data_IF_546922139736
#
_entry.id   IF_546922139736
#
_cell.length_a   1.000
_cell.length_b   1.000
_cell.length_c   1.000
_cell.angle_alpha   90.00
_cell.angle_beta   90.00
_cell.angle_gamma   90.00
#
_symmetry.space_group_name_H-M   'P 1'
#
loop_
_entity.id
_entity.type
_entity.pdbx_description
1 polymer ?
#
# COMPACT_ATOMS: atom_id res chain seq x y z
N UNK A 1 -22.43 6.98 12.30
CA UNK A 1 -23.25 5.85 13.20
C UNK A 1 -23.67 4.75 12.67
N UNK A 2 -22.13 3.76 13.13
CA UNK A 2 -22.21 2.13 12.82
C UNK A 2 -22.49 1.35 13.50
N UNK A 3 -22.90 0.20 12.46
CA UNK A 3 -23.72 -0.94 12.39
C UNK A 3 -23.13 -2.18 13.25
N UNK A 4 -22.69 -1.63 14.37
CA UNK A 4 -21.29 -2.61 15.42
C UNK A 4 -22.04 -2.83 17.03
N UNK A 5 -22.14 -3.69 17.36
CA UNK A 5 -22.33 -3.86 18.76
C UNK A 5 -21.43 -4.12 19.47
N UNK A 6 -19.79 -4.21 18.54
CA UNK A 6 -18.70 -3.84 19.26
C UNK A 6 -19.07 -2.28 20.03
N UNK A 7 -19.29 -1.70 19.07
CA UNK A 7 -18.80 -0.31 19.11
C UNK A 7 -19.60 0.47 20.43
N UNK A 8 -20.65 0.22 20.85
CA UNK A 8 -21.18 0.11 21.80
C UNK A 8 -20.14 0.23 23.11
N UNK A 9 -20.10 -1.57 23.66
CA UNK A 9 -19.37 -1.32 24.92
C UNK A 9 -18.01 -1.15 24.90
N UNK A 10 -17.23 -0.41 23.77
CA UNK A 10 -16.28 0.22 23.41
C UNK A 10 -16.53 1.85 24.44
N UNK A 11 -17.87 2.34 24.10
CA UNK A 11 -18.18 3.73 24.62
C UNK A 11 -18.42 4.18 25.87
N UNK A 12 -18.85 2.53 26.58
CA UNK A 12 -19.65 2.26 27.67
C UNK A 12 -17.72 2.43 28.47
N UNK A 13 -16.74 2.00 28.20
CA UNK A 13 -15.77 2.21 29.11
C UNK A 13 -14.82 3.45 28.91
N UNK A 14 -15.12 4.60 27.82
CA UNK A 14 -15.13 5.93 27.78
C UNK A 14 -15.49 6.86 28.47
N UNK A 15 -17.49 6.38 28.48
CA UNK A 15 -18.29 7.25 29.15
C UNK A 15 -17.83 7.09 30.61
N UNK A 16 -17.65 5.87 31.36
CA UNK A 16 -17.24 5.49 32.83
C UNK A 16 -16.19 6.00 32.94
N UNK A 17 -15.05 6.32 31.90
CA UNK A 17 -13.71 6.80 32.60
C UNK A 17 -14.07 8.80 32.66
N UNK A 18 -14.75 9.17 31.97
CA UNK A 18 -15.24 10.33 32.00
C UNK A 18 -16.18 10.97 33.39
N UNK A 19 -16.84 9.73 33.72
CA UNK A 19 -17.74 10.05 35.17
C UNK A 19 -16.86 10.28 36.23
N UNK A 20 -15.79 9.37 36.02
CA UNK A 20 -14.65 9.22 36.98
C UNK A 20 -13.84 10.38 37.17
N UNK A 21 -13.85 10.66 36.02
CA UNK A 21 -12.75 11.90 36.07
C UNK A 21 -13.26 13.59 36.57
N UNK A 22 -15.12 13.56 36.13
CA UNK A 22 -15.70 14.35 36.56
C UNK A 22 -15.82 14.48 37.97
N UNK A 23 -16.23 13.31 38.62
CA UNK A 23 -16.02 13.27 40.33
C UNK A 23 -14.77 13.75 41.03
N UNK A 24 -13.86 13.20 40.22
CA UNK A 24 -12.55 13.18 40.51
C UNK A 24 -12.13 15.05 40.40
N UNK A 25 -12.33 15.49 39.78
CA UNK A 25 -11.61 16.85 39.18
C UNK A 25 -12.71 17.56 38.84
N UNK A 26 -12.93 18.96 40.00
CA UNK A 26 -13.84 19.92 39.67
C UNK A 26 -13.72 20.67 38.46
N UNK A 27 -14.52 21.47 37.94
CA UNK A 27 -14.43 22.57 37.16
C UNK A 27 -14.04 23.48 37.55
N UNK A 28 -13.04 24.64 37.03
CA UNK A 28 -12.28 25.73 37.31
C UNK A 28 -13.26 27.00 37.05
N UNK A 29 -14.05 26.56 36.32
CA UNK A 29 -14.87 27.74 35.41
C UNK A 29 -15.53 28.22 36.53
N UNK A 30 -15.86 29.73 36.65
CA UNK A 30 -16.29 30.68 37.37
C UNK A 30 -18.18 30.16 37.75
N UNK A 31 -18.91 29.03 36.88
CA UNK A 31 -20.36 28.67 37.10
C UNK A 31 -20.22 27.36 37.78
N UNK A 32 -18.72 26.89 38.47
CA UNK A 32 -18.79 25.38 38.85
C UNK A 32 -19.70 25.15 39.93
N UNK A 33 -19.98 23.96 39.85
CA UNK A 33 -21.01 23.55 41.14
C UNK A 33 -22.33 23.42 40.75
N UNK A 34 -23.10 23.78 38.84
CA UNK A 34 -24.01 24.03 38.39
C UNK A 34 -24.19 22.82 37.95
N UNK A 35 -25.20 22.41 37.75
CA UNK A 35 -25.85 20.87 37.20
C UNK A 35 -25.37 21.11 35.82
N UNK A 36 -26.01 22.33 34.77
CA UNK A 36 -25.49 22.46 33.44
C UNK A 36 -24.11 22.61 33.32
N UNK A 37 -23.31 22.89 34.33
CA UNK A 37 -21.64 23.21 34.13
C UNK A 37 -20.83 21.64 34.24
N UNK A 38 -22.07 21.00 35.08
CA UNK A 38 -21.47 19.57 35.25
C UNK A 38 -21.59 18.66 34.20
N UNK A 39 -22.82 18.71 33.81
CA UNK A 39 -22.99 17.82 32.29
C UNK A 39 -22.16 18.22 31.18
N UNK A 40 -21.65 19.92 30.90
CA UNK A 40 -21.01 20.08 29.69
C UNK A 40 -19.66 19.40 29.91
N UNK A 41 -19.34 19.69 31.29
CA UNK A 41 -17.89 19.06 31.58
C UNK A 41 -17.76 17.39 31.50
N UNK A 42 -18.59 17.08 31.78
CA UNK A 42 -18.45 15.70 31.33
C UNK A 42 -19.02 15.35 29.87
N UNK A 43 -19.80 16.04 28.95
CA UNK A 43 -20.19 15.70 27.64
C UNK A 43 -18.94 16.19 26.69
N UNK A 44 -18.41 17.02 27.32
CA UNK A 44 -16.95 17.44 26.94
C UNK A 44 -15.94 16.81 26.42
N UNK A 45 -15.60 15.37 28.06
CA UNK A 45 -14.54 15.02 27.70
C UNK A 45 -15.05 13.63 27.13
N UNK A 46 -16.10 13.30 27.30
CA UNK A 46 -16.51 12.18 26.14
C UNK A 46 -16.33 12.40 25.13
N UNK A 47 -16.40 13.28 24.61
CA UNK A 47 -16.27 14.08 22.67
C UNK A 47 -14.93 13.85 22.81
N UNK A 48 -14.36 14.64 23.46
CA UNK A 48 -12.66 14.21 23.46
C UNK A 48 -12.05 12.87 23.63
N UNK A 49 -12.92 12.08 24.20
CA UNK A 49 -12.09 10.80 23.87
C UNK A 49 -12.69 9.88 23.01
N UNK A 50 -13.82 9.83 22.73
CA UNK A 50 -14.76 9.13 21.56
C UNK A 50 -13.84 9.28 20.34
N UNK A 51 -14.03 11.00 20.04
CA UNK A 51 -13.42 11.48 18.90
C UNK A 51 -11.80 11.19 18.38
N UNK A 52 -11.20 10.66 19.92
CA UNK A 52 -9.90 10.84 19.76
C UNK A 52 -9.21 12.46 20.15
N UNK A 53 -8.03 12.21 21.08
CA UNK A 53 -7.11 13.22 20.95
C UNK A 53 -7.31 13.04 19.54
N UNK A 54 -7.57 14.18 18.42
CA UNK A 54 -7.28 14.33 17.37
C UNK A 54 -5.86 14.01 17.08
N UNK A 55 -5.20 13.21 16.73
CA UNK A 55 -3.71 12.59 16.51
C UNK A 55 -3.31 13.87 15.22
N UNK A 56 -3.11 15.08 15.23
CA UNK A 56 -2.32 15.58 14.41
C UNK A 56 -1.01 15.07 14.02
N UNK A 57 -0.97 14.76 13.08
CA UNK A 57 1.12 14.46 12.55
C UNK A 57 1.68 15.65 12.84
N UNK A 58 2.70 15.54 13.51
CA UNK A 58 3.76 17.21 13.54
C UNK A 58 3.60 17.91 11.98
N UNK A 59 3.54 17.74 11.22
CA UNK A 59 3.40 17.78 9.76
C UNK A 59 1.84 18.95 9.65
N UNK A 60 0.85 18.29 10.29
CA UNK A 60 -0.68 18.64 10.00
C UNK A 60 -0.24 19.96 11.14
N UNK A 61 0.34 19.88 12.69
CA UNK A 61 0.22 21.13 13.22
C UNK A 61 1.39 22.39 12.65
N UNK A 62 2.55 21.59 12.10
CA UNK A 62 3.47 22.60 11.78
C UNK A 62 2.64 23.40 10.27
N UNK A 63 2.03 23.07 9.49
CA UNK A 63 0.94 23.10 8.20
C UNK A 63 0.33 24.50 9.24
N UNK A 64 -0.56 24.37 10.30
CA UNK A 64 -1.62 25.10 10.25
C UNK A 64 -1.06 26.09 11.15
N UNK A 65 0.51 25.71 11.75
CA UNK A 65 1.41 27.47 12.31
C UNK A 65 1.66 28.37 11.02
N UNK A 66 1.79 27.58 10.06
CA UNK A 66 2.18 28.54 8.86
C UNK A 66 1.21 28.71 8.12
N UNK A 67 0.03 28.80 8.39
CA UNK A 67 -1.57 29.36 8.04
C UNK A 67 -1.44 28.73 6.51
N UNK A 68 -0.95 27.39 6.56
CA UNK A 68 -1.94 26.50 5.44
C UNK A 68 -2.83 26.11 5.45
N UNK A 69 -4.18 26.67 3.95
CA UNK A 69 -5.08 25.86 4.33
C UNK A 69 -5.30 24.53 4.40
N UNK A 70 -6.58 24.15 5.22
CA UNK A 70 -6.48 22.59 5.10
C UNK A 70 -7.59 21.97 3.99
N UNK A 71 -6.92 21.06 3.40
CA UNK A 71 -7.54 20.56 2.58
C UNK A 71 -8.26 18.62 2.74
N UNK A 72 -9.23 18.81 2.97
CA UNK A 72 -10.02 17.49 2.92
C UNK A 72 -9.75 16.66 1.60
N UNK A 73 -9.77 15.41 0.92
CA UNK A 73 -9.50 15.18 0.06
C UNK A 73 -9.94 13.14 -0.19
N UNK A 74 -11.00 13.06 -0.55
CA UNK A 74 -11.78 11.65 -0.64
C UNK A 74 -10.66 10.99 -1.16
N UNK A 75 -9.22 11.36 -2.63
CA UNK A 75 -8.51 10.47 -3.40
C UNK A 75 -7.03 10.38 -2.57
N UNK A 76 -7.12 8.57 -2.51
CA UNK A 76 -6.70 7.92 -2.24
C UNK A 76 -5.06 7.94 -3.22
N UNK A 77 -3.83 8.08 -2.55
CA UNK A 77 -2.29 8.85 -2.87
C UNK A 77 -1.64 7.38 -3.26
N UNK A 78 -0.53 6.98 -3.69
CA UNK A 78 0.49 6.23 -3.46
C UNK A 78 1.27 6.58 -3.77
N UNK A 79 3.01 6.03 -3.80
CA UNK A 79 4.16 6.57 -4.32
C UNK A 79 4.22 5.63 -5.30
N UNK A 80 4.89 6.53 -6.25
CA UNK A 80 5.42 5.87 -8.01
C UNK A 80 6.79 5.79 -7.58
N UNK A 81 7.84 5.01 -7.50
CA UNK A 81 8.61 5.23 -7.63
C UNK A 81 10.22 5.01 -9.06
N UNK A 82 9.45 5.86 -10.16
CA UNK A 82 9.92 5.83 -11.50
C UNK A 82 11.46 5.58 -11.71
N UNK A 83 12.16 6.25 -11.10
CA UNK A 83 13.64 5.75 -11.24
C UNK A 83 14.19 4.61 -10.51
N UNK A 84 13.84 4.17 -10.01
CA UNK A 84 13.56 2.78 -9.25
C UNK A 84 13.72 1.80 -10.34
N UNK A 85 12.12 1.89 -11.26
CA UNK A 85 11.84 0.70 -11.83
C UNK A 85 13.06 1.32 -13.07
N UNK A 86 13.41 1.91 -13.76
CA UNK A 86 14.25 2.83 -14.91
C UNK A 86 15.46 1.59 -14.61
N UNK A 87 15.85 1.92 -12.88
CA UNK A 87 17.78 1.87 -12.65
C UNK A 87 17.52 0.17 -12.77
N UNK A 88 16.63 -0.53 -12.20
CA UNK A 88 16.30 -2.05 -12.37
C UNK A 88 16.21 -2.07 -13.71
N UNK A 89 15.42 -2.03 -14.90
CA UNK A 89 15.65 -2.44 -16.51
C UNK A 89 17.41 -2.46 -16.90
N UNK A 90 17.36 -0.81 -16.59
CA UNK A 90 19.21 -0.97 -16.53
C UNK A 90 20.32 -1.72 -16.53
N UNK A 91 19.85 -1.99 -15.25
CA UNK A 91 20.82 -2.85 -14.35
C UNK A 91 20.46 -4.72 -15.10
N UNK A 92 19.13 -5.20 -15.01
CA UNK A 92 18.76 -5.95 -16.23
C UNK A 92 19.49 -6.24 -17.58
N UNK A 93 19.66 -4.98 -18.43
CA UNK A 93 20.24 -4.94 -19.52
C UNK A 93 21.88 -4.82 -19.69
N UNK A 94 22.15 -4.56 -18.88
CA UNK A 94 23.83 -4.39 -18.34
C UNK A 94 24.03 -5.68 -18.00
N UNK A 95 23.41 -6.28 -17.10
CA UNK A 95 23.84 -7.99 -16.48
C UNK A 95 23.40 -8.86 -18.06
N UNK A 96 22.55 -8.68 -18.74
CA UNK A 96 22.28 -9.53 -20.26
C UNK A 96 23.39 -9.57 -21.00
N UNK A 97 23.86 -8.04 -21.14
CA UNK A 97 25.19 -7.76 -22.07
C UNK A 97 26.41 -8.91 -21.29
N UNK A 98 26.74 -8.64 -20.25
CA UNK A 98 28.03 -9.15 -19.57
C UNK A 98 27.73 -10.93 -19.63
N UNK A 99 26.37 -11.42 -20.01
CA UNK A 99 26.45 -12.87 -19.96
C UNK A 99 26.79 -12.91 -21.44
N UNK A 100 26.57 -12.37 -22.28
CA UNK A 100 26.49 -12.52 -23.65
C UNK A 100 28.07 -12.46 -24.34
N UNK A 101 28.81 -11.06 -24.02
CA UNK A 101 30.51 -10.88 -24.07
C UNK A 101 31.07 -11.83 -23.39
N UNK A 102 30.76 -12.82 -22.21
CA UNK A 102 31.71 -13.76 -21.61
C UNK A 102 31.81 -15.22 -22.41
N UNK A 103 30.94 -15.21 -23.54
CA UNK A 103 30.92 -15.98 -24.60
C UNK A 103 32.04 -16.02 -25.49
N UNK A 104 32.11 -15.12 -25.71
CA UNK A 104 33.14 -14.55 -26.68
C UNK A 104 34.04 -13.63 -26.61
N UNK A 105 34.61 -13.93 -25.64
CA UNK A 105 36.56 -13.43 -24.98
C UNK A 105 37.26 -14.04 -24.24
N UNK A 106 38.02 -14.97 -24.45
CA UNK A 106 39.30 -15.30 -23.84
C UNK A 106 40.21 -14.49 -24.22
N UNK A 107 41.13 -13.49 -24.24
CA UNK A 107 42.02 -13.24 -24.61
C UNK A 107 42.13 -11.24 -24.10
N UNK A 108 43.06 -11.02 -23.42
CA UNK A 108 44.12 -9.78 -23.22
C UNK A 108 43.58 -8.54 -22.73
N UNK A 109 44.21 -8.09 -21.82
CA UNK A 109 44.29 -6.72 -21.20
C UNK A 109 44.41 -5.60 -22.09
N UNK A 110 43.55 -4.73 -21.79
CA UNK A 110 43.57 -3.15 -22.32
C UNK A 110 43.28 -2.31 -21.46
N UNK A 111 43.89 -1.35 -20.10
CA UNK A 111 43.61 0.35 -19.68
C UNK A 111 43.13 0.69 -21.16
N UNK A 112 42.03 1.82 -20.60
CA UNK A 112 41.81 3.28 -21.00
C UNK A 112 40.91 3.84 -19.73
N UNK A 113 41.24 4.97 -20.10
CA UNK A 113 40.90 6.59 -19.12
C UNK A 113 39.54 6.51 -19.62
N UNK A 114 39.08 7.98 -18.25
CA UNK A 114 37.81 8.55 -18.16
C UNK A 114 36.85 9.13 -19.02
N UNK A 115 35.34 9.39 -19.07
CA UNK A 115 34.84 10.42 -19.67
C UNK A 115 34.21 10.32 -18.22
N UNK A 116 34.22 12.36 -18.30
CA UNK A 116 33.31 12.73 -17.31
C UNK A 116 31.50 12.73 -16.74
N UNK A 117 31.65 12.49 -15.56
CA UNK A 117 29.84 12.25 -14.90
C UNK A 117 29.80 13.06 -14.07
N UNK A 118 29.31 14.92 -14.33
CA UNK A 118 29.18 15.34 -13.12
C UNK A 118 28.42 15.11 -12.81
N UNK A 119 28.70 14.98 -11.13
CA UNK A 119 27.70 14.17 -9.83
C UNK A 119 27.05 15.42 -9.33
N UNK A 120 25.87 15.96 -8.88
CA UNK A 120 25.41 16.47 -8.36
C UNK A 120 25.50 15.99 -6.83
N UNK A 121 26.40 16.66 -5.82
CA UNK A 121 26.66 16.86 -4.33
C UNK A 121 25.14 17.20 -3.72
N UNK A 122 24.76 16.41 -2.68
CA UNK A 122 25.33 16.00 -1.56
C UNK A 122 24.33 15.13 -0.96
N UNK A 123 24.19 13.61 -0.39
CA UNK A 123 24.21 13.46 1.02
C UNK A 123 24.76 12.43 1.10
N UNK A 124 25.84 12.02 2.15
CA UNK A 124 26.79 10.69 1.97
C UNK A 124 26.32 9.70 2.38
N UNK A 125 26.63 8.70 1.14
CA UNK A 125 26.12 7.47 1.99
C UNK A 125 26.77 6.45 0.57
N UNK A 126 28.01 5.49 0.77
CA UNK A 126 29.07 5.14 0.29
C UNK A 126 28.75 4.41 -0.77
N UNK A 127 27.66 3.93 -1.51
CA UNK A 127 27.62 3.05 -2.33
C UNK A 127 26.97 4.17 -3.49
N UNK A 128 28.02 3.56 -5.09
CA UNK A 128 27.95 4.06 -6.24
C UNK A 128 26.18 3.97 -6.52
N UNK A 129 25.06 3.55 -6.34
CA UNK A 129 23.91 3.28 -6.71
C UNK A 129 23.11 4.40 -6.14
N UNK A 130 22.65 5.48 -6.80
CA UNK A 130 21.67 6.04 -5.83
C UNK A 130 20.25 4.88 -5.53
N UNK A 131 19.98 4.95 -3.97
CA UNK A 131 19.20 4.37 -3.76
C UNK A 131 17.76 4.96 -3.96
N UNK A 132 17.25 4.70 -5.08
CA UNK A 132 15.22 5.55 -4.56
C UNK A 132 14.70 4.48 -4.75
N UNK A 133 13.87 4.28 -3.48
CA UNK A 133 12.62 3.55 -3.86
C UNK A 133 12.25 3.28 -2.43
N UNK A 134 11.04 2.82 -2.32
CA UNK A 134 10.11 2.50 -0.81
C UNK A 134 9.86 1.13 -1.60
N UNK A 135 9.85 -0.24 -0.51
CA UNK A 135 9.51 -1.31 -1.21
C UNK A 135 8.51 -1.84 0.02
N UNK A 136 7.10 -2.83 -0.02
CA UNK A 136 6.84 -3.00 0.91
C UNK A 136 7.04 -4.44 1.56
N UNK A 137 7.37 -4.93 2.61
CA UNK A 137 8.30 -6.50 3.21
C UNK A 137 7.20 -7.32 3.05
N UNK A 138 7.31 -8.14 2.66
CA UNK A 138 6.58 -9.64 2.38
C UNK A 138 7.31 -10.89 3.22
N UNK A 139 6.41 -11.39 4.00
CA UNK A 139 6.80 -12.92 4.58
C UNK A 139 6.65 -14.02 3.68
N UNK A 140 7.94 -14.48 3.03
CA UNK A 140 8.63 -15.53 2.17
C UNK A 140 8.80 -17.21 3.03
N UNK A 141 8.46 -17.46 2.89
CA UNK A 141 8.85 -19.15 3.88
C UNK A 141 9.60 -18.78 4.94
N UNK A 142 8.97 -17.86 6.23
CA UNK A 142 9.07 -17.52 7.06
C UNK A 142 10.72 -16.66 7.26
N UNK A 143 11.24 -15.87 6.13
CA UNK A 143 12.14 -14.71 5.06
C UNK A 143 11.36 -13.43 5.43
N UNK A 144 11.55 -12.20 6.16
CA UNK A 144 11.28 -10.99 5.25
C UNK A 144 11.95 -10.62 4.33
N UNK A 145 11.20 -10.16 2.57
CA UNK A 145 11.71 -10.28 1.82
C UNK A 145 11.15 -8.72 1.01
N UNK A 146 11.94 -7.79 1.04
CA UNK A 146 11.15 -6.59 0.14
C UNK A 146 11.19 -6.90 -1.10
N UNK A 147 9.80 -6.12 -1.72
CA UNK A 147 9.27 -6.62 -2.66
C UNK A 147 9.11 -5.46 -3.62
N UNK A 148 9.72 -4.65 -4.36
CA UNK A 148 9.53 -2.81 -5.08
C UNK A 148 8.34 -3.21 -6.29
N UNK A 149 7.63 -2.20 -6.44
CA UNK A 149 6.24 -2.10 -7.52
C UNK A 149 6.93 -2.52 -8.63
N UNK A 150 8.49 -2.47 -9.14
CA UNK A 150 8.89 -2.51 -10.22
C UNK A 150 8.87 -3.76 -10.78
N UNK A 151 8.75 -5.25 -9.52
CA UNK A 151 9.15 -6.29 -9.38
C UNK A 151 7.83 -6.55 -9.83
N UNK A 152 6.95 -6.19 -9.50
CA UNK A 152 5.57 -6.86 -9.68
C UNK A 152 5.55 -6.35 -10.64
N UNK A 153 5.81 -5.36 -11.64
CA UNK A 153 4.95 -4.66 -12.59
C UNK A 153 5.85 -5.92 -13.63
N UNK A 154 7.63 -5.87 -13.51
CA UNK A 154 7.75 -6.71 -14.31
C UNK A 154 7.89 -8.16 -14.79
N UNK A 155 6.79 -8.82 -13.81
CA UNK A 155 6.67 -10.56 -14.00
C UNK A 155 4.36 -10.08 -13.47
N UNK A 156 3.96 -9.17 -14.26
CA UNK A 156 2.49 -8.59 -14.43
C UNK A 156 2.39 -9.80 -14.95
N UNK A 157 0.68 -10.61 -15.10
CA UNK A 157 -0.13 -11.06 -15.89
C UNK A 157 0.37 -10.16 -17.68
N UNK A 158 0.06 -11.75 -18.41
CA UNK A 158 -0.10 -11.26 -19.51
C UNK A 158 -1.02 -10.60 -19.84
N UNK A 159 -2.37 -10.55 -19.27
CA UNK A 159 -3.52 -9.71 -19.90
C UNK A 159 -3.33 -7.61 -19.12
N UNK A 160 -1.98 -7.88 -18.26
CA UNK A 160 -1.71 -6.81 -18.07
C UNK A 160 -0.74 -5.88 -18.31
N UNK A 161 -0.12 -6.39 -19.35
CA UNK A 161 1.04 -6.15 -20.19
C UNK A 161 0.72 -4.95 -20.68
N UNK A 162 -0.45 -4.52 -21.27
CA UNK A 162 -0.78 -3.41 -22.31
C UNK A 162 -0.66 -1.97 -21.41
N UNK A 163 -0.75 -2.10 -20.04
CA UNK A 163 -0.87 -0.87 -18.95
C UNK A 163 0.80 -0.55 -19.06
N UNK A 164 0.93 0.94 -19.07
CA UNK A 164 2.25 1.52 -18.26
C UNK A 164 2.79 1.13 -17.11
N UNK A 165 4.00 1.27 -16.65
CA UNK A 165 4.06 1.23 -15.33
C UNK A 165 3.58 2.59 -14.23
N UNK A 166 3.40 3.56 -14.47
CA UNK A 166 2.08 4.36 -14.11
C UNK A 166 0.55 3.73 -13.40
N UNK A 167 0.16 3.41 -14.72
CA UNK A 167 -0.94 2.89 -14.82
C UNK A 167 -0.90 1.90 -13.80
N UNK A 168 -0.66 0.46 -13.56
CA UNK A 168 -0.96 -0.44 -13.53
C UNK A 168 -0.47 -0.14 -11.94
N UNK A 169 0.89 0.42 -10.90
CA UNK A 169 0.81 1.10 -9.85
C UNK A 169 -0.39 1.67 -9.41
N UNK A 170 -1.64 2.59 -10.31
CA UNK A 170 -2.23 3.39 -9.62
C UNK A 170 -3.56 2.09 -9.67
N UNK A 171 -3.53 1.23 -10.47
CA UNK A 171 -4.97 0.50 -10.31
C UNK A 171 -5.17 -0.59 -10.03
N UNK A 172 -3.52 -1.60 -9.73
CA UNK A 172 -3.19 -3.11 -9.45
C UNK A 172 -2.60 -2.75 -7.59
N UNK A 173 -3.38 -3.94 -7.34
CA UNK A 173 -2.62 -3.84 -6.08
C UNK A 173 -2.50 -5.39 -5.70
N UNK A 174 -1.14 -5.71 -5.22
CA UNK A 174 -0.83 -7.01 -4.94
C UNK A 174 -1.45 -7.96 -3.60
N UNK A 175 -2.40 -8.55 -3.16
CA UNK A 175 -3.16 -9.18 -2.22
C UNK A 175 -2.91 -10.21 -2.21
N UNK A 176 -3.16 -11.46 -1.12
CA UNK A 176 -3.23 -12.56 -0.58
C UNK A 176 -4.03 -13.66 -1.59
N UNK A 177 -3.52 -14.60 -2.30
CA UNK A 177 -4.48 -15.34 -2.81
C UNK A 177 -5.44 -16.41 -1.79
N UNK A 178 -6.54 -16.11 -1.64
CA UNK A 178 -8.06 -16.98 -1.00
C UNK A 178 -7.74 -17.87 -0.96
N UNK A 179 -7.52 -18.84 -0.10
CA UNK A 179 -7.40 -20.43 -0.61
C UNK A 179 -9.06 -20.76 -1.09
N UNK A 180 -9.66 -21.01 -2.04
CA UNK A 180 -10.79 -21.34 -2.38
C UNK A 180 -11.34 -22.60 -1.76
N UNK A 181 -11.63 -22.35 -0.51
CA UNK A 181 -13.18 -23.40 -0.18
C UNK A 181 -13.63 -24.57 -1.13
N UNK A 182 -12.88 -24.73 -2.10
CA UNK A 182 -13.64 -24.88 -3.21
C UNK A 182 -13.24 -26.59 -3.86
N UNK A 183 -13.81 -27.32 -2.71
CA UNK A 183 -13.59 -29.09 -3.77
C UNK A 183 -12.55 -29.38 -3.38
N UNK A 184 -12.78 -30.78 -2.49
CA UNK A 184 -12.54 -32.55 -2.86
C UNK A 184 -12.39 -32.35 -4.47
N UNK A 185 -11.66 -32.74 -5.02
CA UNK A 185 -11.41 -32.98 -6.56
C UNK A 185 -10.67 -34.78 -6.04
N UNK A 186 -11.15 -35.74 -6.54
CA UNK A 186 -11.36 -36.89 -7.53
C UNK A 186 -9.98 -38.11 -6.42
N UNK A 187 -10.51 -38.59 -5.47
CA UNK A 187 -9.57 -40.31 -5.70
C UNK A 187 -10.77 -41.02 -6.12
N UNK A 188 -10.71 -41.64 -7.17
CA UNK A 188 -11.34 -42.86 -7.56
C UNK A 188 -11.19 -44.12 -6.33
N UNK A 189 -12.47 -44.30 -5.89
CA UNK A 189 -12.63 -46.19 -5.44
C UNK A 189 -14.27 -46.05 -5.56
N UNK A 190 -15.14 -46.62 -6.63
CA UNK A 190 -15.71 -47.69 -6.27
C UNK A 190 -17.09 -48.01 -4.79
N UNK A 191 -18.14 -48.51 -5.12
CA UNK A 191 -19.30 -49.12 -4.43
C UNK A 191 -19.70 -48.66 -3.18
N UNK A 192 -20.87 -47.72 -2.89
CA UNK A 192 -22.30 -48.87 -3.03
C UNK A 192 -23.67 -47.80 -2.74
N UNK A 193 -25.01 -47.97 -3.55
CA UNK A 193 -26.49 -47.51 -3.55
C UNK A 193 -26.51 -47.41 -2.27
N UNK A 194 -27.68 -46.48 -2.47
CA UNK A 194 -29.16 -46.34 -2.55
C UNK A 194 -29.78 -45.08 -1.95
N UNK A 195 -30.84 -44.96 -3.32
CA UNK A 195 -32.15 -43.77 -2.82
C UNK A 195 -32.29 -42.49 -3.01
N UNK A 196 -32.52 -41.94 -3.81
CA UNK A 196 -33.62 -40.97 -3.66
C UNK A 196 -34.54 -40.26 -2.98
N UNK A 197 -34.09 -38.60 -2.65
CA UNK A 197 -35.63 -37.42 -2.58
C UNK A 197 -35.07 -36.28 -2.93
N UNK A 198 -36.00 -36.22 -4.31
CA UNK A 198 -36.58 -34.87 -4.63
C UNK A 198 -35.51 -33.40 -4.57
N UNK A 199 -35.18 -33.20 -6.00
CA UNK A 199 -35.12 -31.35 -6.21
C UNK A 199 -34.84 -30.36 -5.60
N UNK A 200 -34.18 -29.91 -5.99
CA UNK A 200 -34.03 -28.55 -5.16
C UNK A 200 -32.76 -27.74 -6.01
N UNK A 201 -32.79 -27.40 -7.41
CA UNK A 201 -32.38 -26.25 -7.73
C UNK A 201 -32.14 -24.91 -7.15
N UNK A 202 -31.26 -24.90 -5.95
CA UNK A 202 -30.51 -23.67 -5.72
C UNK A 202 -29.91 -23.02 -6.63
N UNK A 203 -30.62 -21.56 -7.76
CA UNK A 203 -30.15 -20.84 -8.23
C UNK A 203 -28.80 -20.13 -7.29
N UNK A 204 -27.68 -19.89 -7.27
CA UNK A 204 -26.68 -19.75 -6.57
C UNK A 204 -27.51 -18.08 -5.93
N UNK A 205 -27.55 -18.02 -4.70
CA UNK A 205 -28.14 -16.56 -4.20
C UNK A 205 -27.39 -15.49 -4.59
N UNK A 206 -27.70 -14.81 -5.26
CA UNK A 206 -27.04 -13.40 -5.70
C UNK A 206 -26.51 -12.57 -4.34
N UNK A 207 -25.19 -12.96 -4.18
CA UNK A 207 -24.90 -12.22 -3.01
C UNK A 207 -25.35 -10.39 -2.87
N UNK A 208 -26.18 -9.94 -2.24
CA UNK A 208 -26.26 -8.17 -2.70
C UNK A 208 -24.81 -7.49 -1.80
N UNK A 209 -24.24 -6.92 -3.17
CA UNK A 209 -22.96 -6.48 -2.43
C UNK A 209 -22.37 -6.06 -3.95
N UNK A 210 -21.33 -5.21 -4.06
CA UNK A 210 -20.36 -4.37 -4.95
C UNK A 210 -20.20 -5.87 -5.20
N UNK A 211 -20.13 -5.99 -6.84
CA UNK A 211 -19.18 -7.41 -7.74
C UNK A 211 -17.82 -7.42 -7.13
N UNK A 212 -17.26 -7.80 -7.17
CA UNK A 212 -15.81 -8.32 -7.03
C UNK A 212 -15.02 -7.42 -8.18
N UNK A 213 -13.44 -7.35 -7.84
CA UNK A 213 -12.92 -7.03 -8.87
C UNK A 213 -12.01 -8.15 -8.99
N UNK A 214 -11.60 -7.69 -10.78
CA UNK A 214 -10.95 -9.23 -11.36
C UNK A 214 -9.14 -9.40 -10.52
N UNK A 215 -8.98 -10.42 -10.59
CA UNK A 215 -7.84 -10.86 -9.98
C UNK A 215 -6.95 -11.74 -11.27
N UNK A 216 -5.81 -11.51 -11.18
CA UNK A 216 -4.99 -12.04 -12.07
C UNK A 216 -3.49 -12.43 -11.28
N UNK A 217 -3.78 -13.87 -11.86
CA UNK A 217 -1.73 -14.53 -11.08
C UNK A 217 -0.74 -13.64 -11.60
N UNK A 218 -0.11 -13.99 -10.95
CA UNK A 218 1.29 -13.32 -10.68
C UNK A 218 1.85 -13.93 -11.90
N UNK A 219 2.76 -14.06 -13.37
CA UNK A 219 4.01 -14.65 -13.56
C UNK A 219 5.05 -15.65 -12.67
N UNK A 220 5.06 -16.79 -13.20
CA UNK A 220 5.72 -18.10 -12.58
C UNK A 220 7.03 -17.59 -11.47
N UNK A 221 7.92 -16.29 -12.18
CA UNK A 221 9.15 -16.06 -12.05
C UNK A 221 9.27 -14.87 -11.16
N UNK A 222 7.77 -14.85 -10.38
CA UNK A 222 7.59 -13.64 -8.80
C UNK A 222 8.10 -14.26 -7.58
N UNK A 223 8.29 -13.82 -6.90
CA UNK A 223 8.45 -14.80 -5.77
C UNK A 223 7.84 -15.32 -5.18
N UNK A 224 6.23 -14.04 -5.07
CA UNK A 224 5.14 -14.08 -4.44
C UNK A 224 4.15 -15.53 -5.24
N UNK A 225 4.57 -15.47 -5.90
CA UNK A 225 3.81 -16.33 -7.36
C UNK A 225 2.71 -17.43 -6.87
N UNK A 226 2.79 -17.67 -5.86
CA UNK A 226 2.24 -18.98 -4.84
C UNK A 226 1.11 -18.59 -4.21
N UNK A 227 1.81 -17.08 -3.25
CA UNK A 227 0.92 -17.00 -2.14
C UNK A 227 -0.18 -15.66 -2.41
N UNK A 228 0.41 -14.84 -3.33
CA UNK A 228 -0.27 -13.58 -4.05
C UNK A 228 -0.79 -13.72 -5.32
N UNK A 229 -1.68 -12.54 -5.74
CA UNK A 229 -2.63 -12.02 -7.15
C UNK A 229 -2.43 -10.74 -6.67
N UNK A 230 -2.62 -10.52 -8.20
CA UNK A 230 -2.68 -9.03 -9.08
C UNK A 230 -4.05 -8.95 -8.82
N UNK A 231 -4.82 -7.70 -7.99
CA UNK A 231 -6.28 -6.79 -8.09
C UNK A 231 -6.48 -6.20 -8.53
N UNK A 232 -7.50 -5.67 -9.27
CA UNK A 232 -7.98 -4.27 -9.97
C UNK A 232 -8.33 -3.83 -8.78
N UNK A 233 -8.00 -2.31 -8.51
CA UNK A 233 -8.44 -1.34 -7.31
C UNK A 233 -10.17 -0.84 -7.91
N UNK A 234 -10.96 -0.70 -6.87
CA UNK A 234 -11.87 -0.51 -7.18
C UNK A 234 -12.52 1.59 -7.27
N UNK A 235 -11.14 1.56 -7.22
CA UNK A 235 -10.75 3.32 -7.63
C UNK A 235 -9.27 3.31 -7.73
N UNK A 236 -9.26 4.46 -9.53
CA UNK A 236 -7.88 4.25 -9.53
C UNK A 236 -7.40 5.18 -8.19
N UNK A 237 -6.17 5.37 -7.83
CA UNK A 237 -5.17 6.11 -6.89
C UNK A 237 -4.50 7.43 -7.39
N UNK A 238 -4.22 8.50 -7.48
CA UNK A 238 -3.47 9.24 -7.73
C UNK A 238 -2.17 9.09 -7.33
N UNK A 239 -1.50 9.54 -8.17
CA UNK A 239 0.28 9.01 -8.21
C UNK A 239 1.08 10.09 -7.75
N UNK A 240 1.77 9.82 -6.39
CA UNK A 240 2.54 10.93 -5.68
C UNK A 240 4.46 10.48 -6.46
N UNK A 241 4.68 10.87 -7.85
CA UNK A 241 6.04 10.68 -7.73
C UNK A 241 7.16 10.84 -7.06
N UNK A 242 7.84 9.92 -6.63
CA UNK A 242 8.99 9.74 -5.73
C UNK A 242 9.96 9.22 -6.15
N UNK A 243 11.16 9.75 -4.94
CA UNK A 243 12.55 9.17 -5.74
C UNK A 243 13.39 10.84 -5.95
N UNK A 244 14.35 11.06 -6.64
CA UNK A 244 15.40 11.98 -6.67
C UNK A 244 15.08 13.09 -7.44
N UNK A 245 15.44 13.97 -7.80
CA UNK A 245 14.64 15.21 -8.34
C UNK A 245 14.79 15.08 -9.71
N UNK A 246 13.58 15.28 -10.81
CA UNK A 246 13.69 15.04 -12.32
C UNK A 246 14.87 15.82 -12.67
N UNK A 247 15.18 14.68 -14.02
CA UNK A 247 16.32 15.71 -15.00
C UNK A 247 16.22 16.65 -15.42
N UNK A 248 16.94 17.50 -15.12
CA UNK A 248 17.55 18.97 -15.78
C UNK A 248 16.78 18.75 -16.88
N UNK A 249 16.07 19.84 -16.95
CA UNK A 249 15.55 19.85 -18.64
C UNK A 249 16.63 20.16 -19.45
N UNK A 250 16.49 19.73 -20.68
CA UNK A 250 17.76 19.25 -22.17
C UNK A 250 17.85 20.10 -22.54
N UNK A 251 17.52 21.13 -22.71
CA UNK A 251 17.09 22.42 -23.34
C UNK A 251 17.19 23.88 -22.64
N UNK A 252 17.30 24.92 -23.36
CA UNK A 252 17.60 25.98 -22.66
C UNK A 252 16.36 26.59 -21.63
N UNK A 253 16.95 27.00 -20.49
CA UNK A 253 16.16 28.01 -19.37
C UNK A 253 14.73 28.67 -20.35
N UNK A 254 13.63 28.71 -20.15
CA UNK A 254 13.11 29.91 -20.67
C UNK A 254 13.46 31.17 -20.24
N UNK A 255 13.82 32.13 -21.17
CA UNK A 255 14.01 33.28 -20.66
C UNK A 255 13.33 34.01 -19.26
N UNK A 256 13.40 34.52 -18.13
CA UNK A 256 12.46 35.03 -17.30
C UNK A 256 11.64 36.40 -17.80
#
# INVERSE_FOLDING_TARGET
MTKDSVALTNSVTVINDALKHVKTHRSIAENSGTSQRTATHFLQRVINSLTGKIELSATQATAHLLNKPSFLSSKTHFFCFIRAAIAHVKQKKLLGRKSESRRESASSDDEKDCEDSIIPRSVRDSSATPRYGSAPIYMINGKPTSIAHHTHYAFRNGDLQHLSYYEYTGIITVVFKRVSTSGKSNSSSVDDQISNVSTDNSSPSEKKGRKRNETFDLYQRHPLHTTHTQELRSLQQTPVLAGGPPSRYPGPRPAN
#
